data_IF_428562888053
#
_entry.id   IF_428562888053
#
_cell.length_a   1.000
_cell.length_b   1.000
_cell.length_c   1.000
_cell.angle_alpha   90.00
_cell.angle_beta   90.00
_cell.angle_gamma   90.00
#
_symmetry.space_group_name_H-M   'P 1'
#
loop_
_entity.id
_entity.type
_entity.pdbx_description
1 polymer ?
#
# COMPACT_ATOMS: atom_id res chain seq x y z
N UNK A 1 8.09 -5.21 -0.44
CA UNK A 1 7.83 -3.78 -1.03
C UNK A 1 6.70 -3.04 0.36
N UNK A 2 6.46 -1.79 0.21
CA UNK A 2 6.02 -0.86 1.52
C UNK A 2 4.66 -0.61 1.05
N UNK A 3 3.33 -0.88 1.56
CA UNK A 3 2.02 -0.24 1.49
C UNK A 3 2.16 1.61 2.25
N UNK A 4 1.93 2.59 1.63
CA UNK A 4 2.33 3.53 2.35
C UNK A 4 0.83 4.10 2.32
N UNK A 5 0.02 5.10 3.21
CA UNK A 5 -1.42 5.73 2.84
C UNK A 5 -0.97 7.09 2.24
N UNK A 6 -1.68 7.43 1.66
CA UNK A 6 -2.28 8.63 0.90
C UNK A 6 -2.66 9.38 1.88
N UNK A 7 -1.94 10.73 2.57
CA UNK A 7 -2.45 11.49 3.39
C UNK A 7 -3.58 12.44 3.27
N UNK A 8 -3.97 12.70 2.01
CA UNK A 8 -5.54 12.93 2.04
C UNK A 8 -6.71 11.64 1.43
N UNK A 9 -6.92 10.29 1.93
CA UNK A 9 -7.16 9.53 1.42
C UNK A 9 -7.29 8.28 2.54
N UNK A 10 -8.55 7.57 2.89
CA UNK A 10 -8.96 6.87 4.26
C UNK A 10 -9.03 5.50 3.29
N UNK A 11 -9.03 5.43 2.01
CA UNK A 11 -9.15 4.79 0.66
C UNK A 11 -8.14 4.33 -0.33
N UNK A 12 -6.90 4.86 -0.27
CA UNK A 12 -6.00 4.82 -1.25
C UNK A 12 -4.70 4.38 -0.73
N UNK A 13 -3.60 3.55 -1.43
CA UNK A 13 -2.45 3.39 -0.84
C UNK A 13 -1.82 3.21 -2.03
N UNK A 14 0.09 3.59 -1.69
CA UNK A 14 1.08 3.81 -2.52
C UNK A 14 2.43 2.44 -2.09
N UNK A 15 2.65 2.05 -3.32
CA UNK A 15 3.48 1.27 -3.48
C UNK A 15 4.98 1.36 -4.35
N UNK A 16 5.68 1.16 -4.08
CA UNK A 16 7.02 0.61 -5.01
C UNK A 16 7.08 -0.68 -5.40
N UNK A 17 7.35 -1.42 -6.63
CA UNK A 17 7.76 -2.33 -6.98
C UNK A 17 8.80 -2.36 -7.91
N UNK A 18 10.19 -3.38 -7.38
CA UNK A 18 11.51 -3.13 -8.03
C UNK A 18 11.32 -4.75 -9.48
N UNK A 19 10.36 -4.94 -9.91
CA UNK A 19 10.60 -6.43 -10.62
C UNK A 19 8.51 -6.19 -11.47
N UNK A 20 8.33 -5.12 -11.65
CA UNK A 20 6.54 -5.54 -12.60
C UNK A 20 6.64 -6.31 -13.70
N UNK A 21 5.81 -7.12 -13.92
CA UNK A 21 5.91 -7.99 -15.25
C UNK A 21 5.10 -7.99 -16.26
N UNK A 22 4.27 -6.91 -16.00
CA UNK A 22 2.90 -6.79 -16.80
C UNK A 22 2.90 -6.85 -18.50
N UNK A 23 4.48 -5.94 -18.87
CA UNK A 23 4.79 -5.81 -20.07
C UNK A 23 5.91 -7.18 -20.72
N UNK A 24 7.01 -6.86 -21.85
CA UNK A 24 7.74 -7.70 -21.92
C UNK A 24 9.30 -7.59 -20.93
N UNK A 25 9.11 -6.51 -20.08
CA UNK A 25 10.77 -7.02 -18.80
C UNK A 25 10.00 -6.57 -17.79
N UNK A 26 11.00 -6.85 -17.10
CA UNK A 26 10.65 -6.56 -15.49
C UNK A 26 11.08 -4.69 -15.28
N UNK A 27 10.21 -3.78 -15.07
CA UNK A 27 10.55 -2.85 -14.98
C UNK A 27 10.11 -1.99 -13.18
N UNK A 28 10.84 -1.35 -12.24
CA UNK A 28 10.57 -1.01 -11.49
C UNK A 28 9.67 0.19 -11.57
N UNK A 29 8.53 0.04 -10.86
CA UNK A 29 6.73 1.03 -10.80
C UNK A 29 7.01 1.60 -9.67
N UNK A 30 5.87 3.14 -9.63
CA UNK A 30 5.38 3.06 -8.41
C UNK A 30 4.22 3.46 -8.56
N UNK A 31 2.94 2.27 -7.55
CA UNK A 31 1.58 2.18 -8.33
C UNK A 31 0.87 2.72 -7.07
N UNK A 32 -0.31 3.19 -7.14
CA UNK A 32 -1.51 4.13 -5.97
C UNK A 32 -2.50 3.19 -6.68
N UNK A 33 -3.57 2.60 -5.84
CA UNK A 33 -4.60 2.57 -5.53
C UNK A 33 -5.63 2.99 -5.02
N UNK A 34 -7.13 3.08 -5.16
CA UNK A 34 -8.14 3.89 -4.85
C UNK A 34 -8.89 2.53 -4.52
N UNK A 35 -9.81 2.55 -3.51
CA UNK A 35 -10.89 1.93 -3.92
C UNK A 35 -12.22 2.36 -3.69
N UNK A 36 -13.48 1.67 -3.51
CA UNK A 36 -14.36 2.35 -4.01
C UNK A 36 -15.02 2.64 -2.49
N UNK A 37 -14.82 2.09 -0.94
CA UNK A 37 -14.88 2.36 0.36
C UNK A 37 -13.85 2.28 1.01
N UNK A 38 -14.15 2.51 2.12
CA UNK A 38 -12.45 2.54 3.42
C UNK A 38 -12.14 0.80 3.80
N UNK A 39 -13.69 0.24 3.61
CA UNK A 39 -13.63 -0.91 4.19
C UNK A 39 -13.04 -1.98 2.71
N UNK A 40 -13.01 -1.81 1.83
CA UNK A 40 -12.53 -2.44 0.65
C UNK A 40 -10.92 -2.02 1.15
N UNK A 41 -10.68 -0.54 1.14
CA UNK A 41 -9.43 -0.53 0.86
C UNK A 41 -8.70 -1.23 2.32
N UNK A 42 -9.12 -1.66 3.78
CA UNK A 42 -8.35 -2.12 4.32
C UNK A 42 -8.36 -3.58 4.28
N UNK A 43 -9.48 -4.14 3.66
CA UNK A 43 -9.43 -5.83 3.22
C UNK A 43 -8.31 -5.58 2.66
N UNK A 44 -8.18 -5.44 1.44
CA UNK A 44 -6.25 -4.72 0.43
C UNK A 44 -5.59 -4.58 1.43
N UNK A 45 -5.54 -3.84 2.79
CA UNK A 45 -4.37 -3.14 3.00
C UNK A 45 -3.57 -5.16 4.25
N UNK A 46 -4.96 -5.53 4.69
CA UNK A 46 -4.64 -6.77 5.47
C UNK A 46 -4.22 -7.76 5.00
N UNK A 47 -4.79 -8.41 3.30
CA UNK A 47 -4.40 -9.14 2.44
C UNK A 47 -2.87 -9.42 2.17
N UNK A 48 -2.44 -7.94 1.73
CA UNK A 48 -0.81 -7.53 1.08
C UNK A 48 0.00 -7.71 2.58
N UNK A 49 -0.23 -7.51 3.77
CA UNK A 49 0.73 -7.06 4.72
C UNK A 49 0.96 -8.75 5.16
N UNK A 50 -0.55 -9.36 4.88
CA UNK A 50 -0.45 -11.06 5.35
C UNK A 50 0.53 -11.48 4.03
N UNK A 51 0.77 -11.64 2.90
CA UNK A 51 1.08 -11.94 1.69
C UNK A 51 2.71 -11.76 2.14
N UNK A 52 2.90 -10.32 2.35
CA UNK A 52 4.58 -10.18 2.87
C UNK A 52 5.14 -10.70 4.29
N UNK A 53 4.06 -10.66 5.03
CA UNK A 53 4.89 -12.05 6.48
C UNK A 53 5.18 -13.15 5.74
N UNK A 54 3.78 -13.75 5.05
CA UNK A 54 4.26 -15.29 4.25
C UNK A 54 5.38 -15.02 3.92
N UNK A 55 6.16 -14.83 2.89
CA UNK A 55 7.47 -14.27 1.98
C UNK A 55 8.28 -13.84 3.10
N UNK A 56 8.44 -13.85 4.27
CA UNK A 56 9.65 -12.89 4.98
C UNK A 56 9.53 -11.95 4.70
N UNK A 57 8.57 -11.12 4.30
CA UNK A 57 9.41 -9.72 4.26
C UNK A 57 8.83 -8.83 5.15
N UNK A 58 9.10 -9.54 6.23
CA UNK A 58 8.71 -8.10 7.62
C UNK A 58 9.60 -6.78 7.67
N UNK A 59 9.19 -5.29 7.32
CA UNK A 59 9.08 -4.50 7.30
C UNK A 59 7.45 -3.91 7.37
N UNK A 60 6.80 -4.07 8.59
CA UNK A 60 5.37 -3.74 9.02
C UNK A 60 5.90 -2.15 9.64
N UNK A 61 5.56 -1.02 8.63
CA UNK A 61 5.96 0.36 9.73
C UNK A 61 4.22 0.59 10.21
N UNK A 62 4.31 0.21 11.45
CA UNK A 62 3.48 0.98 12.81
C UNK A 62 3.38 2.36 12.31
N UNK A 63 2.28 3.09 12.28
CA UNK A 63 3.12 4.97 11.74
C UNK A 63 1.44 4.73 11.49
N UNK A 64 0.05 5.58 11.65
CA UNK A 64 -0.64 6.48 12.38
C UNK A 64 -0.11 7.76 12.57
N UNK A 65 0.23 8.05 11.67
CA UNK A 65 0.46 9.89 11.22
C UNK A 65 -0.45 10.18 11.54
N UNK A 66 -1.52 10.17 12.12
CA UNK A 66 -2.88 10.87 12.41
C UNK A 66 -2.55 13.04 12.69
N UNK A 67 -2.36 13.52 11.72
CA UNK A 67 -1.79 14.73 11.26
C UNK A 67 -3.74 15.12 11.27
N UNK A 68 -4.29 15.71 12.00
CA UNK A 68 -5.26 16.36 12.56
C UNK A 68 -4.81 18.00 11.94
N UNK A 69 -4.98 18.15 10.46
CA UNK A 69 -5.33 19.37 10.02
C UNK A 69 -6.49 20.14 10.46
N UNK A 70 -6.26 20.74 11.71
CA UNK A 70 -7.02 21.78 12.62
C UNK A 70 -6.87 23.22 12.27
N UNK A 71 -7.51 23.90 11.86
CA UNK A 71 -7.17 25.78 11.38
C UNK A 71 -7.33 25.75 10.04
#
# INVERSE_FOLDING_TARGET
MRLIPIVSSDRSWTWHTAADLSGEAAVALHFAARFKDSESANVFKAAFLEAQKQLGGASAHSGAVNVKSTT
#
